data_IF_070120786871
#
_entry.id   IF_070120786871
#
_cell.length_a   1.000
_cell.length_b   1.000
_cell.length_c   1.000
_cell.angle_alpha   90.00
_cell.angle_beta   90.00
_cell.angle_gamma   90.00
#
_symmetry.space_group_name_H-M   'P 1'
#
loop_
_entity.id
_entity.type
_entity.pdbx_description
1 polymer ?
#
# COMPACT_ATOMS: atom_id res chain seq x y z
N UNK A 1 -6.14 -37.42 -7.99
CA UNK A 1 -5.12 -36.51 -7.77
C UNK A 1 -5.88 -34.98 -7.30
N UNK A 2 -5.60 -35.06 -6.00
CA UNK A 2 -6.41 -33.72 -5.28
C UNK A 2 -6.66 -32.31 -5.89
N UNK A 3 -7.52 -32.36 -5.78
CA UNK A 3 -8.88 -30.66 -5.96
C UNK A 3 -8.49 -29.81 -4.38
N UNK A 4 -7.78 -28.93 -4.66
CA UNK A 4 -7.10 -28.12 -3.67
C UNK A 4 -8.06 -27.27 -3.08
N UNK A 5 -9.04 -27.72 -2.26
CA UNK A 5 -10.15 -27.02 -1.73
C UNK A 5 -9.17 -25.34 -1.43
N UNK A 6 -9.36 -24.12 -2.30
CA UNK A 6 -8.97 -23.05 -1.59
C UNK A 6 -9.66 -22.88 0.11
N UNK A 7 -9.38 -23.15 1.08
CA UNK A 7 -9.69 -22.82 2.44
C UNK A 7 -10.38 -21.15 2.22
N UNK A 8 -11.90 -20.55 2.14
CA UNK A 8 -12.23 -19.84 2.66
C UNK A 8 -12.11 -19.44 4.11
N UNK A 9 -11.43 -18.62 4.31
CA UNK A 9 -11.16 -17.79 5.41
C UNK A 9 -11.95 -17.00 5.75
N UNK A 10 -13.03 -17.71 6.92
CA UNK A 10 -14.11 -17.01 7.60
C UNK A 10 -13.41 -15.85 8.10
N UNK A 11 -13.60 -14.51 7.57
CA UNK A 11 -13.29 -13.31 8.20
C UNK A 11 -14.22 -12.86 8.56
N UNK A 12 -14.10 -13.20 10.22
CA UNK A 12 -15.47 -12.80 11.24
C UNK A 12 -15.92 -11.56 10.72
N UNK A 13 -17.07 -11.23 11.31
CA UNK A 13 -17.75 -10.24 10.72
C UNK A 13 -17.81 -8.68 11.31
N UNK A 14 -16.61 -8.56 12.33
CA UNK A 14 -15.59 -7.10 12.80
C UNK A 14 -15.28 -6.38 11.82
N UNK A 15 -14.70 -7.04 10.83
CA UNK A 15 -13.78 -6.22 9.29
C UNK A 15 -14.95 -5.40 8.88
N UNK A 16 -15.78 -4.64 8.94
CA UNK A 16 -16.25 -3.92 8.01
C UNK A 16 -16.04 -2.38 8.62
N UNK A 17 -15.42 -2.02 9.04
CA UNK A 17 -15.51 -0.93 9.62
C UNK A 17 -13.89 -0.55 9.20
N UNK A 18 -12.98 -1.26 9.02
CA UNK A 18 -11.08 -1.11 8.82
C UNK A 18 -11.05 -1.06 7.58
N UNK A 19 -10.87 -0.22 6.76
CA UNK A 19 -10.59 -0.71 5.31
C UNK A 19 -9.51 0.08 5.34
N UNK A 20 -8.22 -0.72 4.55
CA UNK A 20 -6.71 -0.33 4.82
C UNK A 20 -6.42 0.60 3.57
N UNK A 21 -5.18 1.57 3.96
CA UNK A 21 -5.32 2.42 2.85
C UNK A 21 -3.83 2.24 2.57
N UNK A 22 -3.75 1.81 1.49
CA UNK A 22 -2.34 1.73 0.49
C UNK A 22 -1.98 2.57 -0.32
N UNK A 23 -0.47 3.33 0.13
CA UNK A 23 0.00 4.24 -0.57
C UNK A 23 0.75 3.62 -1.51
N UNK A 24 0.85 3.95 -2.77
CA UNK A 24 2.00 3.52 -4.12
C UNK A 24 2.45 4.95 -4.43
N UNK A 25 3.93 5.00 -5.38
CA UNK A 25 4.24 5.93 -5.91
C UNK A 25 4.65 5.47 -7.39
N UNK A 26 4.23 4.87 -8.30
CA UNK A 26 3.37 4.30 -9.51
C UNK A 26 2.23 4.84 -9.81
N UNK A 27 2.39 5.81 -10.74
CA UNK A 27 1.24 6.02 -11.46
C UNK A 27 0.47 4.98 -12.13
N UNK A 28 1.18 4.54 -13.12
CA UNK A 28 0.85 3.27 -13.17
C UNK A 28 0.41 1.89 -12.60
N UNK A 29 -0.06 1.83 -11.42
CA UNK A 29 -0.17 1.47 -10.34
C UNK A 29 -1.77 0.91 -9.98
N UNK A 30 -1.78 3.16 -10.29
CA UNK A 30 -2.95 3.24 -9.48
C UNK A 30 -4.10 3.43 -10.76
N UNK A 31 -3.31 3.77 -12.25
CA UNK A 31 -4.35 3.72 -13.07
C UNK A 31 -4.87 2.48 -13.46
N UNK A 32 -4.43 1.30 -13.38
CA UNK A 32 -4.58 0.15 -13.80
C UNK A 32 -5.41 -0.46 -12.44
N UNK A 33 -5.25 -0.49 -11.27
CA UNK A 33 -6.39 -0.64 -10.18
C UNK A 33 -7.66 0.52 -10.19
N UNK A 34 -7.67 1.30 -10.83
CA UNK A 34 -8.90 1.93 -11.23
C UNK A 34 -9.76 1.68 -12.33
N UNK A 35 -8.68 1.35 -13.69
CA UNK A 35 -9.50 1.14 -14.94
C UNK A 35 -9.52 -0.46 -15.13
N UNK A 36 -10.49 -1.11 -15.31
CA UNK A 36 -10.38 -2.38 -15.36
C UNK A 36 -9.86 -2.67 -16.88
N UNK A 37 -10.23 -1.78 -17.44
CA UNK A 37 -9.61 -1.90 -18.93
C UNK A 37 -8.32 -1.34 -19.52
N UNK A 38 -7.70 -1.33 -18.37
CA UNK A 38 -6.08 -0.99 -18.63
C UNK A 38 -5.39 -2.81 -19.00
N UNK A 39 -4.66 -2.27 -20.03
CA UNK A 39 -3.45 -3.67 -20.70
C UNK A 39 -2.40 -3.35 -20.11
N UNK A 40 -2.37 -4.73 -19.01
CA UNK A 40 -0.93 -4.37 -18.38
C UNK A 40 0.63 -5.43 -19.34
N UNK A 41 1.39 -4.49 -19.64
CA UNK A 41 2.53 -4.83 -20.49
C UNK A 41 3.51 -5.96 -19.84
N UNK A 42 3.44 -5.78 -18.55
CA UNK A 42 4.45 -6.83 -17.37
C UNK A 42 3.83 -8.11 -16.84
N UNK A 43 3.78 -9.23 -17.25
CA UNK A 43 3.75 -10.51 -16.57
C UNK A 43 4.01 -10.35 -14.89
N UNK A 44 4.96 -10.09 -14.42
CA UNK A 44 5.09 -9.61 -12.67
C UNK A 44 4.22 -8.72 -12.52
N UNK A 45 3.60 -7.46 -13.16
CA UNK A 45 3.00 -6.88 -12.70
C UNK A 45 1.01 -7.39 -12.71
N UNK A 46 1.09 -7.85 -13.53
CA UNK A 46 -0.27 -8.39 -13.74
C UNK A 46 -0.75 -9.51 -12.85
N UNK A 47 0.09 -10.18 -11.90
CA UNK A 47 -0.43 -10.57 -10.39
C UNK A 47 -0.76 -9.62 -9.56
N UNK A 48 0.25 -9.34 -9.23
CA UNK A 48 0.26 -7.96 -7.97
C UNK A 48 -1.41 -7.25 -8.59
N UNK A 49 -1.27 -6.50 -9.65
CA UNK A 49 -3.14 -5.86 -10.23
C UNK A 49 -4.15 -6.69 -10.02
N UNK A 50 -3.84 -8.28 -10.10
CA UNK A 50 -5.59 -8.77 -9.89
C UNK A 50 -5.72 -9.31 -8.56
N UNK A 51 -4.99 -9.59 -7.72
CA UNK A 51 -5.16 -9.15 -6.23
C UNK A 51 -5.38 -8.10 -5.81
N UNK A 52 -4.29 -6.81 -6.28
CA UNK A 52 -4.96 -5.47 -5.74
C UNK A 52 -6.30 -5.44 -6.29
N UNK A 53 -7.12 -5.49 -7.25
CA UNK A 53 -8.18 -5.25 -7.48
C UNK A 53 -9.17 -6.14 -7.19
N UNK A 54 -9.09 -7.23 -6.87
CA UNK A 54 -10.36 -8.21 -5.92
C UNK A 54 -10.11 -7.40 -5.03
N UNK A 55 -9.43 -7.45 -3.93
CA UNK A 55 -9.84 -6.91 -2.61
C UNK A 55 -10.01 -5.12 -2.47
N UNK A 56 -9.58 -4.76 -3.55
CA UNK A 56 -10.75 -3.34 -3.83
C UNK A 56 -12.08 -4.05 -4.10
N UNK A 57 -12.56 -4.74 -4.73
CA UNK A 57 -13.89 -5.00 -4.89
C UNK A 57 -14.53 -5.54 -3.73
N UNK A 58 -14.01 -6.23 -3.20
CA UNK A 58 -14.00 -6.63 -1.46
C UNK A 58 -14.38 -5.60 -0.49
N UNK A 59 -13.89 -4.44 -0.92
CA UNK A 59 -13.39 -2.87 -0.35
C UNK A 59 -12.89 -3.33 0.77
N UNK A 60 -11.52 -4.09 0.99
CA UNK A 60 -10.91 -4.32 2.07
C UNK A 60 -9.85 -3.27 2.24
N UNK A 61 -9.39 -2.70 0.92
CA UNK A 61 -8.96 -1.15 0.83
C UNK A 61 -8.92 -0.42 -0.26
N UNK A 62 -8.05 0.66 -0.10
CA UNK A 62 -8.76 1.72 -1.33
C UNK A 62 -7.18 1.70 -1.27
N UNK A 63 -6.55 2.46 -2.69
CA UNK A 63 -5.13 2.60 -3.12
C UNK A 63 -5.40 4.08 -3.66
N UNK A 64 -4.06 4.44 -3.10
CA UNK A 64 -3.71 5.80 -3.36
C UNK A 64 -2.60 6.71 -4.09
N UNK A 65 -2.08 7.30 -4.45
CA UNK A 65 -0.73 7.97 -5.20
C UNK A 65 -0.50 8.47 -4.26
N UNK A 66 0.45 8.14 -4.41
CA UNK A 66 1.82 9.15 -2.97
C UNK A 66 3.32 9.37 -4.03
N UNK A 67 3.23 10.92 -4.26
CA UNK A 67 4.31 10.97 -4.82
C UNK A 67 5.98 10.62 -4.24
N UNK A 68 6.76 9.88 -4.82
CA UNK A 68 8.00 10.19 -4.62
C UNK A 68 9.18 10.78 -3.61
N UNK A 69 8.39 11.72 -3.70
CA UNK A 69 9.18 12.81 -2.33
C UNK A 69 8.94 13.05 -1.08
N UNK A 70 7.69 11.92 -1.40
CA UNK A 70 7.01 12.04 -0.21
C UNK A 70 6.68 10.35 0.40
N UNK A 71 7.16 9.58 -0.21
CA UNK A 71 6.98 8.25 0.48
C UNK A 71 7.97 7.49 1.36
N UNK A 72 7.76 7.73 2.44
CA UNK A 72 8.62 7.18 3.91
C UNK A 72 8.93 5.62 3.32
N UNK A 73 8.21 5.20 2.39
CA UNK A 73 8.86 3.64 2.44
C UNK A 73 10.04 3.90 1.55
N UNK A 74 9.90 4.66 0.87
CA UNK A 74 11.70 4.41 0.07
C UNK A 74 12.95 4.56 1.36
N UNK A 75 12.86 4.55 2.51
CA UNK A 75 13.64 5.04 3.05
C UNK A 75 13.84 3.62 4.10
N UNK A 76 12.98 2.91 3.52
CA UNK A 76 13.18 1.40 4.35
C UNK A 76 13.16 0.20 3.18
N UNK A 77 12.80 0.22 1.73
CA UNK A 77 13.54 -0.12 0.84
C UNK A 77 14.25 -0.04 0.35
N UNK A 78 14.99 1.27 -0.09
CA UNK A 78 16.31 1.60 -0.30
C UNK A 78 17.12 2.18 -0.01
N UNK A 79 18.35 2.25 0.08
CA UNK A 79 19.62 3.07 0.98
C UNK A 79 19.53 4.46 0.07
N UNK A 80 19.09 5.57 0.95
CA UNK A 80 18.82 6.59 0.35
C UNK A 80 20.54 7.63 0.97
N UNK A 81 21.02 8.27 -0.22
CA UNK A 81 22.03 8.57 0.24
C UNK A 81 22.01 10.20 1.36
N UNK A 82 23.05 10.27 1.39
CA UNK A 82 22.95 11.82 3.28
C UNK A 82 22.83 12.75 1.93
N UNK A 83 21.07 13.55 2.33
CA UNK A 83 20.94 14.68 1.29
C UNK A 83 19.55 14.99 2.01
N UNK A 84 18.97 15.98 1.19
CA UNK A 84 17.83 16.91 1.96
C UNK A 84 16.53 16.00 2.01
N UNK A 85 16.42 15.32 1.01
CA UNK A 85 15.43 13.56 0.91
C UNK A 85 15.47 13.03 2.63
N UNK A 86 16.10 12.19 2.63
CA UNK A 86 16.77 11.74 3.66
C UNK A 86 16.56 12.41 5.16
N UNK A 87 17.19 13.48 5.15
CA UNK A 87 16.47 13.56 6.81
C UNK A 87 14.96 14.27 6.57
N UNK A 88 14.33 14.98 5.76
CA UNK A 88 13.06 15.25 5.39
C UNK A 88 12.37 13.80 6.06
N UNK A 89 12.75 12.95 5.94
CA UNK A 89 11.83 11.59 5.93
C UNK A 89 12.03 11.08 7.63
N UNK A 90 13.34 10.99 7.86
CA UNK A 90 13.86 10.78 8.95
C UNK A 90 13.13 12.33 10.17
N UNK A 91 12.63 13.36 9.81
CA UNK A 91 12.35 14.47 10.42
C UNK A 91 11.24 14.03 10.47
N UNK A 92 10.35 13.89 9.84
CA UNK A 92 8.83 13.03 9.80
C UNK A 92 8.63 11.77 10.51
N UNK A 93 9.74 11.09 10.82
CA UNK A 93 9.53 9.93 11.31
C UNK A 93 9.57 10.11 12.78
N UNK A 94 10.75 10.98 13.13
CA UNK A 94 10.78 11.58 14.60
C UNK A 94 9.90 12.81 15.04
N UNK A 95 9.11 13.51 14.13
CA UNK A 95 8.00 14.40 14.68
C UNK A 95 6.57 13.15 14.81
N UNK A 96 6.62 12.56 14.26
CA UNK A 96 5.29 11.36 14.19
C UNK A 96 5.45 10.49 15.66
N UNK A 97 6.66 10.20 15.94
CA UNK A 97 7.04 9.31 17.51
C UNK A 97 6.73 10.60 17.99
N UNK A 98 7.50 11.46 18.05
CA UNK A 98 7.62 12.79 19.21
C UNK A 98 5.86 13.42 19.67
N UNK A 99 5.06 13.27 18.96
CA UNK A 99 3.38 13.47 18.63
C UNK A 99 2.84 12.68 19.42
N UNK A 100 3.18 11.19 19.21
CA UNK A 100 2.18 9.86 20.19
C UNK A 100 3.00 10.37 21.53
N UNK A 101 3.93 10.75 22.12
CA UNK A 101 4.54 10.42 23.48
C UNK A 101 3.60 11.46 24.04
N UNK A 102 3.27 12.58 23.55
CA UNK A 102 2.07 13.99 24.68
C UNK A 102 0.88 13.40 24.55
N UNK A 103 0.24 12.79 23.76
CA UNK A 103 -0.82 12.15 23.96
C UNK A 103 -1.30 11.49 25.44
N UNK A 104 -0.19 10.69 25.61
CA UNK A 104 0.06 9.85 27.01
C UNK A 104 -0.61 10.12 28.11
N UNK A 105 -0.59 11.52 28.69
CA UNK A 105 -0.47 12.20 29.93
C UNK A 105 -1.49 13.19 30.22
#
# INVERSE_FOLDING_TARGET
>A
CRSKKQGSCETSTYASDMVAFMFDDSQSMLENTTNPGSTINKKSQSICFHFIRECCDRDEWRTAYLKICKNIADLLTKPIPSGEKRWYFVNKIIHWLGSKTWESH
#
